data_IF_392889213655
#
_entry.id   IF_392889213655
#
_cell.length_a   1.000
_cell.length_b   1.000
_cell.length_c   1.000
_cell.angle_alpha   90.00
_cell.angle_beta   90.00
_cell.angle_gamma   90.00
#
_symmetry.space_group_name_H-M   'P 1'
#
loop_
_entity.id
_entity.type
_entity.pdbx_description
1 polymer ?
#
# COMPACT_ATOMS: atom_id res chain seq x y z
N UNK A 1 15.01 -3.88 24.86
CA UNK A 1 13.52 -3.97 24.62
C UNK A 1 13.49 -4.02 22.44
N UNK A 2 13.87 -4.94 22.14
CA UNK A 2 14.14 -4.51 20.51
C UNK A 2 12.53 -4.23 19.97
N UNK A 3 12.97 -2.72 19.65
CA UNK A 3 11.95 -2.00 18.86
C UNK A 3 11.11 -2.71 17.97
N UNK A 4 10.07 -2.60 17.18
CA UNK A 4 8.83 -3.58 16.98
C UNK A 4 9.27 -3.80 15.36
N UNK A 5 9.15 -5.29 14.92
CA UNK A 5 9.28 -5.74 13.48
C UNK A 5 9.40 -4.45 12.72
N UNK A 6 10.37 -4.12 11.72
CA UNK A 6 10.25 -3.14 10.72
C UNK A 6 9.17 -3.13 10.20
N UNK A 7 8.41 -2.03 9.64
CA UNK A 7 7.57 -1.83 7.97
C UNK A 7 7.88 -2.25 7.49
N UNK A 8 7.47 -3.52 6.71
CA UNK A 8 7.49 -3.80 5.21
C UNK A 8 7.26 -2.76 4.16
N UNK A 9 8.14 -2.35 3.91
CA UNK A 9 8.22 -1.06 2.83
C UNK A 9 7.84 -2.18 1.78
N UNK A 10 6.62 -1.42 0.97
CA UNK A 10 6.61 -1.63 -0.94
C UNK A 10 6.75 -0.43 -1.45
N UNK A 11 7.32 -0.93 -2.33
CA UNK A 11 7.77 0.52 -3.38
C UNK A 11 6.28 0.97 -4.12
N UNK A 12 6.22 2.53 -4.61
CA UNK A 12 5.16 2.50 -5.37
C UNK A 12 4.71 1.88 -6.47
N UNK A 13 5.71 1.15 -7.18
CA UNK A 13 5.60 0.45 -8.59
C UNK A 13 4.63 -0.62 -7.87
N UNK A 14 5.07 -1.69 -7.16
CA UNK A 14 4.27 -2.60 -6.61
C UNK A 14 3.37 -2.39 -5.89
N UNK A 15 2.64 -1.20 -5.06
CA UNK A 15 1.57 -0.53 -4.88
C UNK A 15 0.30 -0.75 -6.15
N UNK A 16 0.85 0.01 -6.80
CA UNK A 16 0.02 0.18 -8.58
C UNK A 16 -0.25 -0.84 -8.83
N UNK A 17 0.64 -2.00 -9.27
CA UNK A 17 0.40 -3.71 -9.45
C UNK A 17 -0.54 -4.40 -8.70
N UNK A 18 -0.63 -4.17 -6.97
CA UNK A 18 -1.07 -4.49 -6.48
C UNK A 18 -2.72 -3.92 -6.53
N UNK A 19 -3.06 -2.56 -6.57
CA UNK A 19 -4.52 -2.41 -6.86
C UNK A 19 -4.80 -2.45 -8.48
N UNK A 20 -3.69 -2.66 -9.47
CA UNK A 20 -4.57 -2.50 -10.67
C UNK A 20 -5.03 -3.95 -11.05
N UNK A 21 -4.24 -5.05 -10.36
CA UNK A 21 -4.17 -6.15 -10.81
C UNK A 21 -5.39 -6.87 -10.07
N UNK A 22 -5.64 -6.39 -8.84
CA UNK A 22 -7.12 -6.06 -7.91
C UNK A 22 -8.47 -5.98 -8.69
N UNK A 23 -8.50 -4.74 -9.80
CA UNK A 23 -9.41 -4.06 -9.73
C UNK A 23 -9.80 -4.66 -11.31
N UNK A 24 -8.64 -5.11 -12.35
CA UNK A 24 -8.79 -6.35 -13.35
C UNK A 24 -9.76 -7.24 -12.84
N UNK A 25 -9.38 -8.05 -11.60
CA UNK A 25 -9.59 -9.53 -11.40
C UNK A 25 -10.88 -9.29 -10.81
N UNK A 26 -11.02 -8.34 -10.05
CA UNK A 26 -12.08 -8.10 -9.19
C UNK A 26 -12.16 -8.38 -8.02
N UNK A 27 -11.05 -8.98 -7.57
CA UNK A 27 -10.74 -9.42 -6.52
C UNK A 27 -11.02 -8.48 -4.99
N UNK A 28 -11.34 -9.52 -4.05
CA UNK A 28 -11.19 -8.41 -2.23
C UNK A 28 -9.71 -8.10 -2.02
N UNK A 29 -10.04 -6.88 -1.29
CA UNK A 29 -8.94 -6.82 -0.37
C UNK A 29 -7.97 -8.21 0.47
N UNK A 30 -9.00 -9.30 0.66
CA UNK A 30 -8.58 -10.18 1.63
C UNK A 30 -7.48 -10.98 0.48
N UNK A 31 -8.42 -11.26 -1.21
CA UNK A 31 -7.74 -12.12 -2.09
C UNK A 31 -6.52 -11.59 -2.38
N UNK A 32 -6.87 -10.11 -2.77
CA UNK A 32 -5.52 -9.32 -3.39
C UNK A 32 -3.99 -9.32 -2.07
N UNK A 33 -4.55 -9.19 -0.80
CA UNK A 33 -3.82 -9.05 0.49
C UNK A 33 -2.91 -10.80 0.35
N UNK A 34 -3.62 -11.53 -0.45
CA UNK A 34 -3.30 -13.42 0.11
C UNK A 34 -1.91 -13.53 -1.15
N UNK A 35 -2.64 -13.11 -2.72
CA UNK A 35 -1.84 -13.50 -3.88
C UNK A 35 -0.36 -12.45 -3.91
N UNK A 36 -0.90 -11.03 -3.07
CA UNK A 36 0.64 -10.45 -2.82
C UNK A 36 1.43 -10.52 -2.02
N UNK A 37 0.58 -11.27 -1.19
CA UNK A 37 1.56 -12.02 0.02
C UNK A 37 1.93 -10.07 1.34
N UNK A 38 0.69 -9.60 1.39
CA UNK A 38 0.17 -8.11 1.95
C UNK A 38 0.15 -8.31 2.96
N UNK A 39 1.04 -8.65 4.36
CA UNK A 39 0.49 -8.46 5.66
C UNK A 39 -0.66 -8.67 6.27
N UNK A 40 -1.43 -7.18 5.40
CA UNK A 40 -3.10 -6.81 5.68
C UNK A 40 -3.78 -6.58 5.19
N UNK A 41 -5.11 -6.74 4.94
CA UNK A 41 -5.77 -6.30 3.94
C UNK A 41 -6.32 -4.79 3.79
N UNK A 42 -6.26 -4.33 5.15
CA UNK A 42 -6.41 -3.02 5.48
C UNK A 42 -5.31 -2.41 4.86
N UNK A 43 -4.10 -2.46 4.23
CA UNK A 43 -2.93 -1.99 3.44
C UNK A 43 -3.62 -1.60 1.92
N UNK A 44 -3.85 -3.06 1.52
CA UNK A 44 -4.58 -2.69 0.03
C UNK A 44 -5.53 -2.42 0.07
N UNK A 45 -6.57 -1.94 1.04
CA UNK A 45 -7.82 -0.90 0.98
C UNK A 45 -6.68 0.64 1.26
N UNK A 46 -6.02 0.48 1.95
CA UNK A 46 -5.77 2.11 1.96
C UNK A 46 -4.89 2.67 0.55
N UNK A 47 -4.33 1.39 -0.13
CA UNK A 47 -3.89 1.76 -1.30
C UNK A 47 -4.84 1.87 -2.38
N UNK A 48 -5.89 1.25 -2.44
CA UNK A 48 -7.26 1.30 -3.47
C UNK A 48 -7.47 3.13 -3.38
N UNK A 49 -7.96 3.53 -2.12
CA UNK A 49 -8.21 4.82 -1.51
C UNK A 49 -7.25 5.60 -2.19
N UNK A 50 -5.84 5.81 -2.17
CA UNK A 50 -4.58 6.97 -2.61
C UNK A 50 -5.45 6.25 -3.89
N UNK A 51 -4.97 5.53 -4.66
CA UNK A 51 -5.10 5.35 -6.37
C UNK A 51 -6.60 6.70 -6.63
N UNK A 52 -7.55 5.84 -6.25
CA UNK A 52 -8.84 6.29 -6.55
C UNK A 52 -9.02 8.30 -6.39
N UNK A 53 -7.97 8.32 -5.10
CA UNK A 53 -8.40 9.44 -4.85
C UNK A 53 -7.07 10.87 -5.94
N UNK A 54 -6.16 9.88 -5.78
CA UNK A 54 -4.80 10.37 -6.23
C UNK A 54 -4.04 10.06 -7.87
N UNK A 55 -4.55 8.76 -8.14
CA UNK A 55 -3.78 7.70 -8.85
C UNK A 55 -2.70 7.53 -8.65
N UNK A 56 -2.29 6.77 -9.68
CA UNK A 56 -0.58 6.28 -9.82
C UNK A 56 0.32 7.13 -8.49
N UNK A 57 0.41 8.28 -9.01
CA UNK A 57 0.87 9.26 -8.44
C UNK A 57 1.20 9.44 -6.73
N UNK A 58 -0.34 9.14 -6.58
CA UNK A 58 -0.30 9.41 -4.89
C UNK A 58 0.28 8.17 -4.07
N UNK A 59 1.09 7.23 -4.76
CA UNK A 59 1.81 6.47 -4.47
C UNK A 59 3.08 6.99 -4.33
N UNK A 60 4.10 7.83 -5.19
CA UNK A 60 5.05 8.03 -5.33
C UNK A 60 5.32 9.40 -4.73
N UNK A 61 4.20 9.76 -3.62
CA UNK A 61 4.27 10.98 -2.49
C UNK A 61 4.73 10.64 -1.51
N UNK A 62 5.62 10.17 -0.92
CA UNK A 62 6.28 10.47 0.27
C UNK A 62 5.68 10.51 1.49
N UNK A 63 4.61 10.55 2.30
CA UNK A 63 3.84 11.32 3.24
C UNK A 63 4.17 10.77 4.44
N UNK A 64 5.52 9.58 4.69
CA UNK A 64 6.20 8.71 5.92
C UNK A 64 7.32 10.36 6.32
N UNK A 65 6.74 10.73 7.42
CA UNK A 65 7.60 11.74 8.06
C UNK A 65 7.13 12.63 9.15
N UNK A 66 7.04 12.32 10.08
CA UNK A 66 7.03 13.40 11.05
C UNK A 66 8.36 14.61 10.64
N UNK A 67 7.60 15.37 9.82
CA UNK A 67 8.40 16.90 9.89
C UNK A 67 9.14 17.05 11.31
N UNK A 68 10.74 16.92 11.31
CA UNK A 68 10.74 16.96 12.77
C UNK A 68 11.62 18.63 12.46
N UNK A 69 10.21 19.67 13.07
CA UNK A 69 10.69 20.82 12.59
C UNK A 69 11.23 21.18 14.20
N UNK A 70 12.59 21.04 13.57
CA UNK A 70 13.58 21.70 14.64
C UNK A 70 13.58 23.53 14.70
#
# INVERSE_FOLDING_TARGET
MPKGKPNKRYTPEFKIKVVETMQKEKLSHREAAREFDVSNHNRVADWERIYLEEGKEGFYVERRGRKSTG
#
